data_IF_804689902443
#
_entry.id   IF_804689902443
#
_cell.length_a   1.000
_cell.length_b   1.000
_cell.length_c   1.000
_cell.angle_alpha   90.00
_cell.angle_beta   90.00
_cell.angle_gamma   90.00
#
_symmetry.space_group_name_H-M   'P 1'
#
loop_
_entity.id
_entity.type
_entity.pdbx_description
1 polymer ?
#
# COMPACT_ATOMS: atom_id res chain seq x y z
N UNK A 1 4.04 5.98 -15.39
CA UNK A 1 5.52 6.03 -14.87
C UNK A 1 5.89 6.27 -16.35
N UNK A 2 6.52 5.02 -16.85
CA UNK A 2 7.23 4.74 -18.20
C UNK A 2 6.68 5.65 -19.35
N UNK A 3 5.73 6.72 -19.70
CA UNK A 3 5.48 7.96 -20.48
C UNK A 3 5.99 9.12 -20.26
N UNK A 4 6.89 9.37 -19.04
CA UNK A 4 7.02 10.50 -18.13
C UNK A 4 8.88 10.35 -18.36
N UNK A 5 8.89 8.72 -18.22
CA UNK A 5 10.68 8.28 -18.52
C UNK A 5 11.02 8.02 -19.94
N UNK A 6 10.15 8.40 -20.71
CA UNK A 6 10.54 8.38 -21.89
C UNK A 6 10.59 9.46 -22.52
N UNK A 7 10.38 10.75 -22.03
CA UNK A 7 10.96 12.33 -22.64
C UNK A 7 11.77 12.54 -21.90
N UNK A 8 12.41 12.04 -20.67
CA UNK A 8 13.28 12.38 -19.86
C UNK A 8 14.65 11.21 -20.58
N UNK A 9 14.90 10.42 -20.89
CA UNK A 9 15.82 9.64 -21.57
C UNK A 9 15.27 8.59 -22.77
N UNK A 10 15.54 8.85 -23.84
CA UNK A 10 15.09 8.63 -25.22
C UNK A 10 15.92 6.94 -25.44
N UNK A 11 17.27 7.28 -24.70
CA UNK A 11 18.05 5.93 -24.65
C UNK A 11 17.75 4.84 -23.86
N UNK A 12 17.26 5.11 -22.36
CA UNK A 12 17.25 4.25 -21.86
C UNK A 12 15.50 4.43 -21.85
N UNK A 13 14.70 4.49 -22.30
CA UNK A 13 13.51 4.68 -22.43
C UNK A 13 13.24 3.06 -23.34
N UNK A 14 14.36 3.08 -24.40
CA UNK A 14 13.99 1.61 -25.66
C UNK A 14 14.18 0.37 -24.68
N UNK A 15 15.58 0.47 -23.85
CA UNK A 15 15.77 -0.47 -22.99
C UNK A 15 14.72 -0.68 -21.66
N UNK A 16 14.00 -0.16 -21.52
CA UNK A 16 12.86 -0.65 -20.51
C UNK A 16 11.63 -0.90 -21.19
N UNK A 17 11.30 -0.10 -22.36
CA UNK A 17 10.40 -1.05 -23.33
C UNK A 17 11.01 -2.65 -23.50
N UNK A 18 12.29 -2.92 -23.97
CA UNK A 18 12.47 -3.90 -24.28
C UNK A 18 12.58 -4.89 -23.15
N UNK A 19 13.07 -4.24 -21.68
CA UNK A 19 12.93 -4.78 -20.59
C UNK A 19 11.08 -5.15 -19.97
N UNK A 20 10.18 -4.43 -20.44
CA UNK A 20 8.80 -4.40 -20.19
C UNK A 20 8.43 -5.94 -20.95
N UNK A 21 8.70 -5.62 -22.36
CA UNK A 21 8.15 -6.94 -23.49
C UNK A 21 8.69 -7.97 -22.80
N UNK A 22 10.19 -8.55 -22.09
CA UNK A 22 10.40 -9.41 -21.67
C UNK A 22 9.61 -9.90 -20.59
N UNK A 23 9.40 -8.64 -19.54
CA UNK A 23 8.81 -8.92 -18.58
C UNK A 23 7.08 -9.74 -18.72
N UNK A 24 6.65 -9.01 -19.56
CA UNK A 24 4.72 -9.24 -19.72
C UNK A 24 5.17 -10.61 -20.75
N UNK A 25 6.26 -11.21 -21.34
CA UNK A 25 6.79 -12.68 -22.30
C UNK A 25 6.68 -13.37 -21.14
N UNK A 26 7.19 -13.21 -19.87
CA UNK A 26 7.25 -13.81 -18.55
C UNK A 26 6.27 -13.97 -17.54
N UNK A 27 5.74 -12.83 -17.30
CA UNK A 27 4.28 -13.01 -16.38
C UNK A 27 3.67 -14.08 -15.88
N UNK A 28 3.39 -15.02 -17.26
CA UNK A 28 2.52 -16.44 -17.09
C UNK A 28 3.30 -17.29 -16.27
N UNK A 29 4.78 -17.03 -16.35
CA UNK A 29 5.91 -17.99 -15.36
C UNK A 29 5.79 -16.99 -13.90
N UNK A 30 6.06 -16.17 -13.54
CA UNK A 30 5.95 -15.29 -12.27
C UNK A 30 4.80 -15.75 -11.59
N UNK A 31 3.43 -15.58 -12.54
CA UNK A 31 2.15 -15.60 -11.59
C UNK A 31 2.23 -16.90 -10.88
N UNK A 32 2.73 -17.88 -11.50
CA UNK A 32 2.76 -19.96 -11.13
C UNK A 32 3.74 -19.69 -9.87
N UNK A 33 4.68 -18.31 -9.69
CA UNK A 33 5.23 -18.85 -8.37
C UNK A 33 5.12 -18.76 -6.84
N UNK A 34 5.55 -19.68 -5.90
CA UNK A 34 4.99 -19.53 -4.57
C UNK A 34 4.97 -18.09 -4.03
N UNK A 35 6.51 -17.80 -4.16
CA UNK A 35 6.32 -15.81 -3.22
C UNK A 35 5.42 -15.07 -4.67
N UNK A 36 5.14 -14.99 -5.46
CA UNK A 36 3.99 -14.00 -6.08
C UNK A 36 2.32 -14.71 -5.49
N UNK A 37 2.00 -15.72 -5.41
CA UNK A 37 0.92 -16.20 -4.96
C UNK A 37 0.66 -15.46 -3.24
N UNK A 38 2.07 -15.71 -2.72
CA UNK A 38 1.60 -15.34 -1.20
C UNK A 38 1.38 -13.87 -1.19
N UNK A 39 2.54 -13.22 -2.30
CA UNK A 39 2.15 -11.71 -1.75
C UNK A 39 0.79 -11.52 -2.22
N UNK A 40 0.25 -12.01 -3.29
CA UNK A 40 -1.76 -11.65 -3.30
C UNK A 40 -2.52 -12.60 -2.64
N UNK A 41 -1.69 -13.53 -2.13
CA UNK A 41 -3.03 -13.67 -0.75
C UNK A 41 -2.88 -12.78 0.12
N UNK A 42 -1.56 -12.22 0.44
CA UNK A 42 -1.21 -11.15 1.49
C UNK A 42 -2.23 -10.12 1.13
N UNK A 43 -2.33 -9.41 0.04
CA UNK A 43 -3.52 -8.48 -0.62
C UNK A 43 -4.76 -8.61 -0.15
N UNK A 44 -5.43 -10.51 -0.53
CA UNK A 44 -6.17 -10.19 -0.78
C UNK A 44 -6.56 -10.70 1.09
N UNK A 45 -5.69 -10.97 1.58
CA UNK A 45 -6.39 -11.19 3.44
C UNK A 45 -6.65 -9.64 3.75
N UNK A 46 -5.67 -8.90 3.26
CA UNK A 46 -6.06 -7.48 3.78
C UNK A 46 -7.26 -6.72 3.41
N UNK A 47 -8.11 -7.05 2.29
CA UNK A 47 -9.08 -6.62 1.74
C UNK A 47 -9.94 -7.66 2.11
N UNK A 48 -9.88 -8.83 1.93
CA UNK A 48 -11.16 -9.18 2.83
C UNK A 48 -11.37 -9.16 4.44
N UNK A 49 -10.66 -8.92 5.20
CA UNK A 49 -10.82 -8.31 6.36
C UNK A 49 -11.32 -6.82 6.23
N UNK A 50 -10.51 -5.77 5.41
CA UNK A 50 -11.42 -4.48 5.39
C UNK A 50 -12.88 -4.76 5.12
N UNK A 51 -13.70 -5.29 4.16
CA UNK A 51 -14.61 -5.82 3.95
C UNK A 51 -15.84 -6.29 4.95
N UNK A 52 -14.91 -7.26 5.95
CA UNK A 52 -15.82 -7.90 6.99
C UNK A 52 -16.08 -6.96 7.90
N UNK A 53 -15.08 -6.27 8.26
CA UNK A 53 -14.82 -5.12 9.12
C UNK A 53 -16.47 -4.07 9.00
N UNK A 54 -15.95 -3.67 7.39
CA UNK A 54 -16.85 -3.22 6.75
C UNK A 54 -18.41 -3.14 6.67
N UNK A 55 -18.76 -4.45 6.65
CA UNK A 55 -19.88 -5.16 6.09
C UNK A 55 -20.48 -5.42 7.62
N UNK A 56 -19.38 -5.85 8.87
CA UNK A 56 -20.24 -6.77 10.17
C UNK A 56 -19.31 -5.96 11.08
N UNK A 57 -19.48 -4.68 11.13
CA UNK A 57 -18.93 -4.25 12.24
C UNK A 57 -19.23 -4.38 13.78
N UNK A 58 -20.47 -5.40 13.69
CA UNK A 58 -20.87 -5.23 15.18
C UNK A 58 -20.68 -7.02 15.58
N UNK A 59 -20.32 -7.93 14.73
CA UNK A 59 -20.14 -9.10 14.80
C UNK A 59 -18.74 -9.05 15.00
N UNK A 60 -18.07 -7.98 14.46
CA UNK A 60 -16.31 -7.90 14.55
C UNK A 60 -15.97 -7.40 16.29
N UNK A 61 -16.57 -6.51 16.57
CA UNK A 61 -16.95 -5.97 17.87
C UNK A 61 -16.94 -7.03 19.21
N UNK A 62 -18.08 -7.64 19.12
CA UNK A 62 -18.37 -8.83 19.84
C UNK A 62 -17.59 -9.90 19.81
N UNK A 63 -16.73 -10.07 18.32
CA UNK A 63 -15.81 -11.06 18.44
C UNK A 63 -14.49 -10.49 19.09
N UNK A 64 -14.29 -9.52 18.94
CA UNK A 64 -13.48 -8.71 19.94
C UNK A 64 -13.45 -8.71 21.69
N UNK A 65 -14.71 -8.51 21.90
CA UNK A 65 -14.98 -8.36 23.23
C UNK A 65 -15.02 -10.24 23.57
N UNK A 66 -15.77 -10.96 22.87
CA UNK A 66 -15.32 -12.36 23.80
C UNK A 66 -14.36 -12.93 23.97
N UNK A 67 -13.31 -12.28 22.85
CA UNK A 67 -11.99 -13.51 22.91
C UNK A 67 -11.08 -12.11 23.52
N UNK A 68 -11.60 -11.29 24.46
CA UNK A 68 -10.68 -9.97 25.10
C UNK A 68 -9.29 -9.73 24.11
N UNK A 69 -9.55 -9.41 23.21
CA UNK A 69 -8.97 -8.76 22.17
C UNK A 69 -8.44 -7.35 22.52
N UNK A 70 -8.97 -6.10 23.09
CA UNK A 70 -9.09 -5.35 23.41
C UNK A 70 -9.99 -4.38 22.30
N UNK A 71 -10.00 -2.93 22.53
CA UNK A 71 -10.86 -2.34 21.26
C UNK A 71 -10.75 -2.84 19.74
N UNK A 72 -11.78 -2.53 19.38
CA UNK A 72 -12.25 -2.86 17.93
C UNK A 72 -10.66 -2.58 17.14
N UNK A 73 -10.83 -1.26 16.91
CA UNK A 73 -9.34 -0.56 16.16
C UNK A 73 -8.64 -0.95 16.64
N UNK A 74 -7.91 -1.21 17.87
CA UNK A 74 -6.39 -1.65 18.01
C UNK A 74 -6.32 -3.00 18.01
N UNK A 75 -7.23 -3.58 17.71
CA UNK A 75 -6.94 -5.27 16.72
C UNK A 75 -6.96 -5.05 15.27
N UNK A 76 -7.76 -3.98 14.46
CA UNK A 76 -7.37 -3.97 13.25
C UNK A 76 -6.22 -3.40 13.20
N UNK A 77 -5.39 -2.27 13.79
CA UNK A 77 -4.61 -1.83 13.72
C UNK A 77 -3.16 -2.89 13.71
N UNK A 78 -3.80 -3.63 14.53
CA UNK A 78 -2.13 -4.82 14.95
C UNK A 78 -2.37 -6.04 13.55
N UNK A 79 -4.09 -6.06 13.10
CA UNK A 79 -3.66 -7.10 12.37
C UNK A 79 -3.30 -6.82 10.75
N UNK A 80 -3.92 -4.71 10.81
CA UNK A 80 -2.99 -4.57 9.23
C UNK A 80 -1.61 -4.32 9.48
N UNK A 81 -0.54 -4.09 10.50
CA UNK A 81 0.40 -4.03 10.67
C UNK A 81 1.22 -5.33 10.49
N UNK A 82 0.58 -6.04 11.19
CA UNK A 82 1.37 -7.87 10.33
C UNK A 82 0.99 -8.25 9.21
N UNK A 83 -0.18 -7.57 7.97
CA UNK A 83 -0.43 -8.33 7.27
C UNK A 83 0.45 -7.23 6.14
N UNK A 84 0.85 -6.03 6.59
CA UNK A 84 1.80 -5.13 5.65
C UNK A 84 3.38 -5.52 6.08
N UNK A 85 3.44 -6.23 6.90
CA UNK A 85 5.04 -6.68 7.32
C UNK A 85 5.68 -7.74 6.52
N UNK A 86 4.06 -8.80 6.18
CA UNK A 86 4.54 -9.92 5.57
C UNK A 86 4.02 -9.38 3.81
N UNK A 87 3.31 -8.21 3.57
CA UNK A 87 3.14 -7.78 2.42
C UNK A 87 4.70 -7.42 1.70
N UNK A 88 5.66 -6.62 2.85
CA UNK A 88 6.71 -5.90 2.27
C UNK A 88 7.90 -7.25 2.26
N UNK A 89 7.75 -8.06 2.97
CA UNK A 89 8.57 -9.18 2.67
C UNK A 89 8.33 -9.96 1.56
N UNK A 90 7.12 -10.17 0.91
CA UNK A 90 6.85 -10.81 -0.05
C UNK A 90 7.23 -9.74 -1.82
N UNK A 91 6.99 -8.64 -1.55
CA UNK A 91 7.81 -7.64 -2.32
C UNK A 91 8.89 -7.71 -2.31
N UNK A 92 9.91 -7.41 -1.23
CA UNK A 92 11.53 -7.67 -0.69
C UNK A 92 11.57 -8.36 -1.47
N UNK A 93 11.44 -9.80 -1.49
CA UNK A 93 11.41 -11.02 -2.07
C UNK A 93 10.86 -11.49 -3.38
N UNK A 94 10.06 -10.89 -4.01
CA UNK A 94 9.36 -10.82 -4.96
C UNK A 94 11.21 -9.97 -6.32
N UNK A 95 11.22 -8.79 -5.29
CA UNK A 95 12.49 -7.98 -6.21
C UNK A 95 14.00 -7.95 -6.22
N UNK A 96 14.17 -8.93 -4.43
CA UNK A 96 15.34 -9.01 -4.38
C UNK A 96 15.75 -10.41 -4.79
N UNK A 97 14.68 -11.16 -4.92
CA UNK A 97 15.54 -12.82 -5.68
C UNK A 97 14.41 -13.59 -6.64
N UNK A 98 13.86 -12.61 -7.14
CA UNK A 98 13.19 -12.86 -8.49
C UNK A 98 13.65 -12.82 -9.91
N UNK A 99 14.82 -11.62 -9.78
CA UNK A 99 15.47 -10.87 -10.36
C UNK A 99 14.70 -10.00 -11.68
N UNK A 100 13.71 -9.80 -11.03
CA UNK A 100 12.67 -8.79 -11.82
C UNK A 100 13.20 -7.77 -12.68
N UNK A 101 13.90 -7.05 -12.03
CA UNK A 101 14.68 -6.02 -12.13
C UNK A 101 16.30 -5.61 -12.65
N UNK A 102 17.04 -5.30 -13.34
CA UNK A 102 18.25 -4.50 -13.52
C UNK A 102 18.30 -3.66 -12.43
N UNK A 103 19.52 -3.46 -11.29
CA UNK A 103 19.35 -2.48 -10.80
C UNK A 103 19.03 -0.85 -11.36
N UNK A 104 18.78 -0.03 -10.25
CA UNK A 104 18.09 0.70 -11.08
C UNK A 104 19.08 1.97 -10.87
N UNK A 105 19.17 3.09 -11.97
CA UNK A 105 20.17 3.98 -12.16
C UNK A 105 19.42 4.97 -11.22
N UNK A 106 21.10 5.98 -10.30
CA UNK A 106 20.48 6.51 -9.55
C UNK A 106 19.41 7.73 -9.83
N UNK A 107 19.21 8.19 -11.04
CA UNK A 107 18.21 8.65 -11.10
C UNK A 107 16.67 8.35 -10.82
N UNK A 108 16.36 6.81 -11.25
CA UNK A 108 15.27 6.27 -10.73
C UNK A 108 15.33 5.67 -9.14
N UNK A 109 16.43 5.71 -8.74
CA UNK A 109 16.32 6.25 -7.04
C UNK A 109 16.21 7.14 -6.37
N UNK A 110 16.90 8.19 -6.81
CA UNK A 110 16.17 9.67 -6.58
C UNK A 110 14.78 9.85 -6.61
N UNK A 111 14.26 10.03 -7.93
CA UNK A 111 12.75 9.41 -8.26
C UNK A 111 11.84 8.69 -7.44
N UNK A 112 11.78 7.38 -6.84
CA UNK A 112 11.88 6.77 -6.22
C UNK A 112 11.78 7.04 -4.68
N UNK A 113 12.57 7.62 -4.36
CA UNK A 113 13.11 8.25 -2.90
C UNK A 113 12.19 9.18 -2.60
N UNK A 114 12.16 10.60 -3.47
CA UNK A 114 11.29 11.14 -3.56
C UNK A 114 9.48 11.01 -3.75
N UNK A 115 9.34 9.68 -4.53
CA UNK A 115 7.90 9.63 -4.49
C UNK A 115 7.70 8.72 -3.26
N UNK A 116 8.34 7.86 -2.50
CA UNK A 116 8.10 7.43 -0.94
C UNK A 116 7.97 8.22 0.09
N UNK A 117 8.77 9.28 0.28
CA UNK A 117 9.22 10.67 0.99
C UNK A 117 8.20 11.34 1.19
N UNK A 118 7.36 11.94 0.02
CA UNK A 118 6.01 12.28 -0.56
C UNK A 118 4.75 11.74 -0.19
N UNK A 119 4.73 10.55 -0.41
CA UNK A 119 3.97 9.52 -0.48
C UNK A 119 3.45 9.40 1.37
N UNK A 120 4.85 9.25 1.99
CA UNK A 120 4.92 8.91 3.72
C UNK A 120 4.39 10.23 3.79
N UNK A 121 4.59 11.55 3.94
CA UNK A 121 4.04 12.60 4.23
C UNK A 121 2.86 12.88 4.13
N UNK A 122 2.27 12.17 3.04
CA UNK A 122 0.50 12.31 3.15
C UNK A 122 0.30 11.35 4.08
N UNK A 123 0.53 10.29 4.06
CA UNK A 123 -0.20 9.60 5.16
C UNK A 123 0.24 9.81 6.33
N UNK A 124 1.13 10.45 6.82
CA UNK A 124 1.42 11.01 8.07
C UNK A 124 0.76 11.92 8.10
N UNK A 125 0.39 12.76 7.65
CA UNK A 125 -0.76 14.36 7.43
C UNK A 125 -1.66 13.35 7.42
N UNK A 126 -2.52 12.38 7.22
CA UNK A 126 -3.73 11.63 7.31
C UNK A 126 -3.93 11.42 8.65
N UNK A 127 -2.96 10.62 9.21
CA UNK A 127 -2.77 9.99 10.37
C UNK A 127 -2.77 11.02 11.66
N UNK A 128 -1.98 12.41 11.18
CA UNK A 128 -2.08 13.56 12.05
C UNK A 128 -3.62 14.45 12.25
N UNK A 129 -4.12 14.16 11.47
CA UNK A 129 -5.44 14.73 11.01
C UNK A 129 -7.00 14.21 11.72
N UNK A 130 -6.98 12.72 11.21
CA UNK A 130 -7.90 12.24 11.61
C UNK A 130 -7.58 10.82 12.69
N UNK A 131 -6.49 10.82 13.12
CA UNK A 131 -6.06 9.96 13.89
C UNK A 131 -6.30 8.04 13.73
N UNK A 132 -5.68 7.20 14.57
CA UNK A 132 -5.92 6.04 14.42
C UNK A 132 -7.52 5.80 13.85
N UNK A 133 -8.22 6.17 15.00
CA UNK A 133 -10.25 5.92 14.59
C UNK A 133 -10.17 6.64 13.57
N UNK A 134 -10.01 7.39 12.38
CA UNK A 134 -10.78 7.98 11.44
C UNK A 134 -10.00 6.96 10.37
N UNK A 135 -8.50 6.65 10.42
CA UNK A 135 -7.62 5.89 9.68
C UNK A 135 -8.73 4.12 9.62
N UNK A 136 -8.61 3.69 10.72
CA UNK A 136 -9.38 2.31 10.75
C UNK A 136 -10.36 2.06 11.04
N UNK A 137 -11.38 3.09 10.40
CA UNK A 137 -12.86 3.30 10.69
C UNK A 137 -13.52 2.93 12.41
N UNK A 138 -12.68 3.56 12.90
CA UNK A 138 -13.48 3.88 14.70
C UNK A 138 -14.71 4.34 14.33
N UNK A 139 -15.05 5.06 13.93
CA UNK A 139 -16.80 5.58 13.62
C UNK A 139 -17.44 4.52 13.40
N UNK A 140 -16.96 3.39 12.69
CA UNK A 140 -18.26 1.83 12.82
C UNK A 140 -18.37 1.53 14.26
N UNK A 141 -17.35 1.63 15.14
CA UNK A 141 -17.63 1.21 16.55
C UNK A 141 -18.05 2.51 17.59
N UNK A 142 -18.29 3.63 17.17
CA UNK A 142 -18.97 4.40 17.74
C UNK A 142 -18.01 5.32 18.39
N UNK A 143 -16.26 5.10 17.88
CA UNK A 143 -15.69 6.42 18.38
C UNK A 143 -15.75 7.46 17.87
N UNK A 144 -15.40 8.83 18.49
CA UNK A 144 -15.49 9.87 17.86
C UNK A 144 -14.23 10.04 16.45
N UNK A 145 -14.64 10.63 15.43
CA UNK A 145 -13.31 10.82 14.33
C UNK A 145 -13.31 12.62 13.97
N UNK A 146 -12.46 13.08 14.27
CA UNK A 146 -12.33 14.68 13.55
C UNK A 146 -12.47 14.57 12.37
N UNK A 147 -13.32 14.71 11.66
CA UNK A 147 -13.02 15.61 10.45
C UNK A 147 -12.49 16.64 9.97
N UNK A 148 -11.93 16.18 9.21
CA UNK A 148 -10.31 17.35 8.81
C UNK A 148 -10.78 18.50 8.12
N UNK A 149 -10.59 19.38 8.16
CA UNK A 149 -9.71 20.87 7.21
C UNK A 149 -8.46 21.06 7.10
N UNK A 150 -7.38 19.67 7.64
CA UNK A 150 -6.05 20.13 7.86
C UNK A 150 -5.31 19.51 6.12
N UNK A 151 -3.92 19.58 6.53
CA UNK A 151 -3.07 18.66 5.30
C UNK A 151 -3.17 17.07 5.80
N UNK A 152 -3.28 16.28 4.66
CA UNK A 152 -3.49 16.60 3.28
C UNK A 152 -5.13 16.89 2.47
N UNK A 153 -5.72 16.98 3.36
CA UNK A 153 -7.67 17.07 2.84
C UNK A 153 -7.32 18.75 2.04
N UNK A 154 -6.83 19.62 2.89
CA UNK A 154 -6.60 20.82 2.03
C UNK A 154 -5.96 20.99 0.87
N UNK A 155 -5.90 20.13 0.11
CA UNK A 155 -4.86 20.18 -1.15
C UNK A 155 -5.89 19.63 -2.31
N UNK A 156 -7.02 20.21 -1.76
CA UNK A 156 -8.75 19.56 -3.12
C UNK A 156 -8.33 17.96 -3.28
N UNK A 157 -7.50 17.25 -2.52
CA UNK A 157 -7.80 15.24 -2.91
C UNK A 157 -8.82 14.98 -2.16
N UNK A 158 -9.63 14.24 -3.64
CA UNK A 158 -10.57 13.57 -3.12
C UNK A 158 -10.29 12.54 -2.10
N UNK A 159 -9.09 11.54 -2.39
CA UNK A 159 -8.98 10.63 -1.56
C UNK A 159 -7.29 10.75 -1.52
N UNK A 160 -6.97 11.46 -0.34
CA UNK A 160 -5.14 11.66 -0.56
C UNK A 160 -4.37 10.16 0.42
N UNK A 161 -5.19 9.40 0.73
CA UNK A 161 -4.69 8.20 1.50
C UNK A 161 -4.15 7.03 0.10
N UNK A 162 -5.31 7.25 -1.33
CA UNK A 162 -4.96 6.36 -2.01
C UNK A 162 -3.73 6.89 -2.72
N UNK A 163 -3.20 8.20 -2.69
CA UNK A 163 -2.65 8.68 -3.71
C UNK A 163 -0.78 8.83 -2.82
N UNK A 164 -1.15 8.93 -1.91
CA UNK A 164 -0.03 8.63 -0.09
C UNK A 164 0.37 6.81 -1.00
N UNK A 165 -0.64 6.04 -0.60
CA UNK A 165 -0.08 4.23 -0.99
C UNK A 165 0.17 4.32 -2.44
N UNK A 166 -0.40 5.06 -3.47
CA UNK A 166 0.37 5.07 -4.40
C UNK A 166 1.50 5.49 -4.89
N UNK A 167 1.99 6.36 -4.36
CA UNK A 167 3.21 7.00 -4.34
C UNK A 167 4.28 6.56 -3.79
N UNK A 168 3.64 5.84 -2.48
CA UNK A 168 4.87 5.02 -1.41
C UNK A 168 5.44 3.54 -2.23
N UNK A 169 4.06 3.19 -3.30
CA UNK A 169 4.02 1.99 -4.40
C UNK A 169 5.54 2.03 -5.16
N UNK A 170 4.72 3.18 -6.15
CA UNK A 170 5.56 3.73 -7.28
C UNK A 170 7.31 3.95 -6.78
N UNK A 171 7.79 4.88 -6.09
CA UNK A 171 8.47 4.78 -5.02
C UNK A 171 9.62 3.52 -4.96
#
# INVERSE_FOLDING_TARGET
>A
PLVVFAFLDPAGARDAYALQYATITQLPRYIMTGPFVAAVLCLCVERACYTLVWCCPKAFGEFCSKHNLGAPVDVIVRLFGVNKFFQLLGFAHLYLLGGLAPPPSLFALGVGAALVVWGQAINVGIYRAIGKAGVYYGYKFGVAVPWCTGFPFTLGLAHPQYLGSAATAYG
#
